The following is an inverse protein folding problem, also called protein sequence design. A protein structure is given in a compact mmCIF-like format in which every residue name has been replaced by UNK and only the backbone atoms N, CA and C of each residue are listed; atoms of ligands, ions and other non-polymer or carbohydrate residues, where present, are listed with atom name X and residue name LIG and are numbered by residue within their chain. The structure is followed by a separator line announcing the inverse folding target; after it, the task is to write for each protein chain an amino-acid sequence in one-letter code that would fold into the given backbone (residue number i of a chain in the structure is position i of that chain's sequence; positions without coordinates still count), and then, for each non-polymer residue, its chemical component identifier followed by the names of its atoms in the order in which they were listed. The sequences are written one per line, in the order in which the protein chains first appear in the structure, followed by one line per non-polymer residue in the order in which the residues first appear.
data_IF_873867586694
#
_entry.id   IF_873867586694
#
_cell.length_a   1.000
_cell.length_b   1.000
_cell.length_c   1.000
_cell.angle_alpha   90.00
_cell.angle_beta   90.00
_cell.angle_gamma   90.00
#
_symmetry.space_group_name_H-M   'P 1'
#
loop_
_entity.id
_entity.type
_entity.pdbx_description
1 polymer ?
#
# COMPACT_ATOMS: atom_id res chain seq x y z
N UNK A 1 38.43 28.02 -24.64
CA UNK A 1 38.25 26.68 -24.08
C UNK A 1 36.24 26.43 -24.01
N UNK A 2 36.29 25.28 -24.91
CA UNK A 2 34.90 25.08 -25.19
C UNK A 2 34.50 24.12 -24.42
N UNK A 3 33.33 24.51 -23.49
CA UNK A 3 32.81 23.07 -22.75
C UNK A 3 31.78 22.26 -23.24
N UNK A 4 32.44 21.21 -23.66
CA UNK A 4 31.43 20.02 -24.00
C UNK A 4 30.25 19.70 -23.85
N UNK A 5 29.03 19.71 -24.17
CA UNK A 5 27.76 19.15 -22.93
C UNK A 5 27.93 17.38 -23.37
N UNK A 6 27.85 16.98 -22.25
CA UNK A 6 27.55 15.91 -21.94
C UNK A 6 26.56 15.48 -22.13
N UNK A 7 25.90 14.88 -23.19
CA UNK A 7 24.33 13.75 -23.37
C UNK A 7 24.20 12.98 -22.75
N UNK A 8 23.44 12.50 -21.53
CA UNK A 8 23.34 11.26 -20.83
C UNK A 8 22.03 11.09 -21.14
N UNK A 9 22.32 9.66 -22.30
CA UNK A 9 20.99 8.70 -22.76
C UNK A 9 20.50 7.64 -21.35
N UNK A 10 19.54 8.45 -20.95
CA UNK A 10 18.57 7.44 -20.35
C UNK A 10 18.44 6.23 -20.82
N UNK A 11 18.44 5.07 -20.80
CA UNK A 11 18.02 3.83 -21.15
C UNK A 11 17.10 3.00 -19.94
N UNK A 12 16.07 3.15 -20.37
CA UNK A 12 14.91 2.59 -19.69
C UNK A 12 15.00 1.08 -19.58
N UNK A 13 16.05 0.09 -18.89
CA UNK A 13 15.82 -1.19 -19.12
C UNK A 13 14.59 -1.61 -18.11
N UNK A 14 13.16 -2.13 -18.78
CA UNK A 14 12.54 -2.89 -18.45
C UNK A 14 13.19 -3.95 -17.12
N UNK A 15 12.79 -3.73 -15.75
CA UNK A 15 13.17 -4.58 -15.02
C UNK A 15 12.05 -6.12 -14.81
N UNK A 16 12.66 -7.04 -14.90
CA UNK A 16 11.91 -8.20 -15.02
C UNK A 16 11.91 -8.74 -13.58
N UNK A 17 10.38 -8.66 -12.96
CA UNK A 17 9.92 -9.43 -11.92
C UNK A 17 9.69 -10.89 -11.94
N UNK A 18 9.90 -11.27 -11.17
CA UNK A 18 10.25 -13.11 -11.67
C UNK A 18 8.64 -13.54 -10.74
N UNK A 19 8.07 -13.89 -12.06
CA UNK A 19 6.27 -13.83 -12.12
C UNK A 19 6.08 -14.89 -10.53
N UNK A 20 6.78 -15.55 -10.05
CA UNK A 20 6.98 -16.38 -9.01
C UNK A 20 7.25 -15.57 -7.42
N UNK A 21 8.00 -14.37 -7.42
CA UNK A 21 7.96 -13.60 -6.64
C UNK A 21 6.38 -12.92 -6.15
N UNK A 22 5.94 -12.72 -7.16
CA UNK A 22 4.23 -12.41 -7.34
C UNK A 22 3.64 -13.50 -6.83
N UNK A 23 3.27 -13.06 -5.37
CA UNK A 23 2.77 -13.98 -4.66
C UNK A 23 1.62 -13.70 -5.41
N UNK A 24 0.42 -14.86 -5.80
CA UNK A 24 -0.68 -14.90 -6.85
C UNK A 24 -1.62 -13.63 -6.38
N UNK A 25 -1.81 -12.80 -7.27
CA UNK A 25 -3.60 -12.20 -6.81
C UNK A 25 -4.55 -13.02 -6.83
N UNK A 26 -5.13 -12.93 -5.05
CA UNK A 26 -5.77 -13.68 -4.94
C UNK A 26 -6.77 -14.32 -5.94
N UNK A 27 -6.51 -15.60 -6.59
CA UNK A 27 -7.23 -15.54 -7.54
C UNK A 27 -8.52 -16.20 -8.15
N UNK A 28 -9.26 -15.97 -7.05
CA UNK A 28 -10.90 -15.94 -6.65
C UNK A 28 -10.98 -14.07 -6.35
N UNK A 29 -11.96 -13.75 -7.03
CA UNK A 29 -12.76 -12.29 -7.22
C UNK A 29 -13.10 -12.84 -5.60
N UNK A 30 -12.83 -12.22 -4.55
CA UNK A 30 -13.59 -12.28 -3.49
C UNK A 30 -14.86 -12.20 -3.53
N UNK A 31 -15.76 -13.17 -2.99
CA UNK A 31 -17.08 -13.29 -3.14
C UNK A 31 -17.89 -11.57 -3.10
N UNK A 32 -19.16 -11.66 -3.18
CA UNK A 32 -19.95 -11.01 -3.31
C UNK A 32 -19.75 -10.49 -1.87
N UNK A 33 -19.79 -8.94 -1.20
CA UNK A 33 -19.88 -8.55 0.03
C UNK A 33 -20.63 -9.20 0.76
N UNK A 34 -20.95 -9.92 2.01
CA UNK A 34 -22.14 -10.92 2.62
C UNK A 34 -23.16 -9.90 2.75
N UNK A 35 -23.73 -9.59 2.07
CA UNK A 35 -25.10 -8.34 2.44
C UNK A 35 -26.48 -9.62 2.86
N UNK A 36 -26.64 -8.92 4.05
CA UNK A 36 -28.18 -9.50 4.37
C UNK A 36 -28.78 -8.80 3.30
N UNK A 37 -30.27 -9.81 3.09
CA UNK A 37 -30.89 -9.57 2.23
C UNK A 37 -31.59 -8.26 2.50
N UNK A 38 -31.29 -7.28 2.30
CA UNK A 38 -32.64 -5.72 2.20
C UNK A 38 -31.62 -5.16 3.48
N UNK A 39 -30.20 -4.74 3.70
CA UNK A 39 -29.73 -4.09 4.57
C UNK A 39 -28.48 -3.63 3.26
N UNK A 40 -27.80 -3.06 2.97
CA UNK A 40 -27.13 -2.43 2.11
C UNK A 40 -25.93 -2.77 3.14
N UNK A 41 -24.59 -3.21 2.48
CA UNK A 41 -22.95 -3.39 3.36
C UNK A 41 -22.94 -2.02 3.66
N UNK A 42 -22.03 -1.28 4.86
CA UNK A 42 -21.22 -0.41 5.05
C UNK A 42 -20.50 0.47 4.03
N UNK A 43 -19.94 -0.55 3.32
CA UNK A 43 -19.11 -0.14 2.25
C UNK A 43 -19.90 0.05 0.99
N UNK A 44 -21.23 -0.36 0.34
CA UNK A 44 -22.01 0.41 -0.48
C UNK A 44 -22.92 1.52 0.13
N UNK A 45 -23.12 1.39 1.24
CA UNK A 45 -23.53 3.17 1.47
C UNK A 45 -22.59 4.65 1.29
N UNK A 46 -21.40 3.64 2.00
CA UNK A 46 -20.26 4.75 2.12
C UNK A 46 -19.01 4.83 0.59
N UNK A 47 -19.35 4.34 0.12
CA UNK A 47 -18.78 4.06 -1.23
C UNK A 47 -17.20 3.68 -0.89
N UNK A 48 -16.96 3.22 0.35
CA UNK A 48 -15.33 2.44 0.93
C UNK A 48 -14.99 1.41 0.95
N UNK A 49 -14.12 0.86 0.41
CA UNK A 49 -13.49 -0.21 0.02
C UNK A 49 -12.40 -0.07 1.09
N UNK A 50 -12.08 -0.47 2.28
CA UNK A 50 -11.23 -0.19 3.43
C UNK A 50 -10.01 -1.46 3.62
N UNK A 51 -8.41 -1.20 3.53
CA UNK A 51 -8.09 -1.93 3.74
C UNK A 51 -7.19 -1.30 5.52
N UNK A 52 -6.93 -2.55 6.44
CA UNK A 52 -6.10 -2.27 7.37
C UNK A 52 -4.80 -2.13 6.82
N UNK A 53 -3.86 -1.27 7.58
CA UNK A 53 -2.29 -1.45 7.35
C UNK A 53 -1.36 -1.21 8.43
N UNK A 54 -0.68 -1.65 9.02
CA UNK A 54 0.48 -1.38 9.61
C UNK A 54 2.27 -2.14 9.22
N UNK A 55 3.01 -1.02 9.09
CA UNK A 55 4.19 -1.15 8.74
C UNK A 55 5.53 -1.08 9.85
N UNK A 56 6.48 -2.37 9.43
CA UNK A 56 7.26 -2.87 10.59
C UNK A 56 9.01 -1.70 9.97
N UNK A 57 9.26 -1.03 10.52
CA UNK A 57 10.63 -0.24 9.90
C UNK A 57 11.65 -1.05 11.11
N UNK A 58 12.81 -0.45 10.42
CA UNK A 58 14.33 -0.53 11.60
C UNK A 58 14.42 0.56 11.95
N UNK A 59 13.71 1.51 12.23
CA UNK A 59 13.48 3.54 12.81
C UNK A 59 13.08 3.96 11.74
N UNK A 60 12.81 5.06 12.05
CA UNK A 60 11.97 6.50 12.31
C UNK A 60 11.90 6.77 10.98
N UNK A 61 13.43 7.47 10.25
CA UNK A 61 13.49 8.20 9.36
C UNK A 61 13.84 7.54 7.81
N UNK A 62 12.50 7.78 7.19
CA UNK A 62 12.64 6.33 5.83
C UNK A 62 13.61 7.02 4.97
N UNK A 63 14.63 8.16 4.66
CA UNK A 63 15.42 8.24 4.05
C UNK A 63 16.97 7.05 4.08
N UNK A 64 16.77 6.85 5.79
CA UNK A 64 17.97 5.90 6.15
C UNK A 64 17.66 4.25 6.66
N UNK A 65 16.08 4.29 7.25
CA UNK A 65 16.00 2.96 7.66
C UNK A 65 15.28 2.40 6.46
N UNK A 66 14.77 1.19 6.84
CA UNK A 66 14.31 0.21 5.78
C UNK A 66 12.77 -0.19 6.21
N UNK A 67 11.69 -0.14 5.67
CA UNK A 67 10.67 -1.57 5.91
C UNK A 67 10.82 -2.85 5.85
N UNK A 68 10.41 -3.32 7.21
CA UNK A 68 10.78 -4.86 7.44
C UNK A 68 9.84 -5.64 6.92
N UNK A 69 8.39 -5.29 6.90
CA UNK A 69 7.51 -6.10 6.70
C UNK A 69 6.00 -4.73 6.69
N UNK A 70 5.07 -5.57 5.74
CA UNK A 70 3.69 -4.51 6.01
C UNK A 70 2.62 -5.90 6.06
N UNK A 71 2.48 -5.18 7.26
CA UNK A 71 0.72 -6.34 7.34
C UNK A 71 -0.39 -5.66 7.00
N UNK A 72 -1.37 -6.40 6.22
CA UNK A 72 -2.65 -5.87 5.32
C UNK A 72 -3.95 -6.81 5.61
N UNK A 73 -4.92 -6.27 5.85
CA UNK A 73 -6.11 -7.36 6.35
C UNK A 73 -7.66 -6.19 5.30
N UNK A 74 -8.33 -7.21 4.81
CA UNK A 74 -9.49 -6.55 4.60
C UNK A 74 -10.74 -7.32 5.35
N UNK A 75 -11.30 -5.84 6.17
CA UNK A 75 -12.19 -5.98 7.16
C UNK A 75 -13.78 -6.70 6.92
N UNK A 76 -13.58 -6.48 5.46
CA UNK A 76 -14.66 -6.95 4.97
C UNK A 76 -15.21 -9.07 4.67
N UNK A 77 -13.31 -9.09 4.79
CA UNK A 77 -13.27 -10.71 4.54
C UNK A 77 -13.70 -11.31 5.92
N UNK A 78 -14.79 -11.94 6.14
CA UNK A 78 -14.73 -12.39 7.62
C UNK A 78 -13.53 -13.88 7.75
N UNK A 79 -13.11 -13.97 8.67
CA UNK A 79 -11.86 -15.51 8.95
C UNK A 79 -11.09 -15.32 8.10
N UNK A 80 -10.71 -14.11 7.31
CA UNK A 80 -9.49 -14.73 6.79
C UNK A 80 -8.19 -13.67 7.52
N UNK A 81 -6.71 -14.70 7.79
CA UNK A 81 -5.79 -14.36 8.58
C UNK A 81 -5.19 -12.96 8.04
N UNK A 82 -4.65 -11.99 8.25
CA UNK A 82 -3.83 -11.15 8.27
C UNK A 82 -3.07 -11.54 7.08
N UNK A 83 -2.81 -10.86 5.92
CA UNK A 83 -1.42 -11.26 4.84
C UNK A 83 -0.20 -10.28 5.83
N UNK A 84 0.59 -11.11 5.60
CA UNK A 84 2.08 -10.00 6.06
C UNK A 84 2.78 -10.09 4.19
N UNK A 85 2.98 -9.02 3.60
CA UNK A 85 4.08 -8.67 3.04
C UNK A 85 5.54 -8.32 3.49
N UNK A 86 6.27 -9.64 2.93
CA UNK A 86 7.78 -9.67 3.44
C UNK A 86 8.99 -9.98 2.35
N UNK A 87 9.71 -8.92 1.71
CA UNK A 87 10.71 -8.73 0.24
C UNK A 87 12.16 -8.62 1.27
N UNK A 88 13.28 -9.47 0.72
CA UNK A 88 14.68 -9.08 0.81
C UNK A 88 14.50 -7.95 -0.14
N UNK A 89 13.80 -7.46 -1.24
CA UNK A 89 13.75 -6.36 -1.30
C UNK A 89 12.76 -5.28 -1.30
N UNK A 90 13.14 -4.51 -0.50
CA UNK A 90 12.18 -3.31 0.13
C UNK A 90 11.54 -2.53 -1.24
N UNK A 91 11.94 -2.70 -2.17
CA UNK A 91 11.17 -1.94 -3.62
C UNK A 91 10.11 -2.70 -3.63
N UNK A 92 10.54 -4.30 -3.67
CA UNK A 92 9.30 -4.95 -4.27
C UNK A 92 7.93 -5.25 -3.58
N UNK A 93 8.51 -5.08 -2.08
CA UNK A 93 7.50 -5.33 -1.04
C UNK A 93 6.49 -3.77 -0.97
N UNK A 94 6.99 -2.68 -1.12
CA UNK A 94 6.07 -1.53 -1.14
C UNK A 94 5.54 -1.37 -2.76
N UNK A 95 6.03 -1.94 -3.76
CA UNK A 95 5.42 -2.00 -5.10
C UNK A 95 4.37 -3.00 -4.76
N UNK A 96 4.37 -4.47 -4.07
CA UNK A 96 3.25 -4.66 -4.07
C UNK A 96 1.92 -4.29 -3.39
N UNK A 97 2.52 -4.13 -2.05
CA UNK A 97 1.30 -2.92 -1.48
C UNK A 97 1.15 -1.96 -2.36
N UNK A 98 1.20 -1.42 -3.54
CA UNK A 98 0.59 -0.42 -4.58
C UNK A 98 -0.14 -1.13 -5.35
N UNK A 99 -0.09 -2.43 -5.68
CA UNK A 99 -0.75 -2.81 -6.75
C UNK A 99 -2.16 -3.75 -5.68
N UNK A 100 -1.55 -4.48 -4.71
CA UNK A 100 -2.89 -4.96 -3.65
C UNK A 100 -3.98 -3.34 -3.99
N UNK A 101 -3.40 -2.19 -3.58
CA UNK A 101 -4.29 -0.99 -3.62
C UNK A 101 -5.04 -0.98 -4.70
N UNK A 102 -4.36 -0.82 -5.67
CA UNK A 102 -4.85 -0.83 -7.42
C UNK A 102 -6.07 -1.83 -7.55
N UNK A 103 -5.52 -3.20 -7.44
CA UNK A 103 -6.29 -4.27 -7.87
C UNK A 103 -7.12 -4.37 -6.99
N UNK A 104 -7.22 -4.43 -5.87
CA UNK A 104 -8.10 -4.17 -4.64
C UNK A 104 -9.46 -3.51 -5.21
N UNK A 105 -9.11 -2.25 -5.62
CA UNK A 105 -9.87 -0.60 -5.57
C UNK A 105 -10.29 -0.59 -3.79
N UNK A 106 -9.36 -0.61 -3.79
CA UNK A 106 -9.06 0.07 -1.85
C UNK A 106 -8.89 1.45 -2.10
N UNK A 107 -9.95 2.38 -1.70
CA UNK A 107 -9.99 3.78 -1.60
C UNK A 107 -9.68 4.18 0.01
N UNK A 108 -9.49 3.45 0.68
CA UNK A 108 -9.16 3.91 2.34
C UNK A 108 -8.51 3.36 3.03
N UNK A 109 -7.40 3.79 3.89
CA UNK A 109 -6.40 2.87 4.05
C UNK A 109 -7.37 3.04 6.19
N UNK A 110 -6.84 2.06 6.65
CA UNK A 110 -7.28 1.55 7.93
C UNK A 110 -5.83 1.74 8.97
N UNK A 111 -5.68 2.44 9.92
CA UNK A 111 -4.65 1.87 10.97
C UNK A 111 -4.04 3.00 12.10
N UNK A 112 -3.36 2.32 13.15
CA UNK A 112 -3.00 3.41 14.19
C UNK A 112 -1.64 4.00 14.14
N UNK A 113 -1.75 5.16 14.27
CA UNK A 113 -0.94 5.98 13.79
C UNK A 113 -0.25 6.19 12.05
N UNK A 114 -1.36 6.15 11.66
CA UNK A 114 -1.53 5.72 10.41
C UNK A 114 -0.75 6.79 9.34
N UNK A 115 -0.28 8.09 9.74
CA UNK A 115 -0.25 9.03 9.20
C UNK A 115 1.51 9.27 9.37
N UNK A 116 2.46 7.89 9.94
CA UNK A 116 3.44 7.51 10.13
C UNK A 116 3.63 6.92 8.70
N UNK A 117 3.16 5.53 9.00
CA UNK A 117 3.12 4.73 7.73
C UNK A 117 3.36 5.24 6.30
N UNK A 118 1.75 6.33 6.27
CA UNK A 118 1.87 6.71 4.74
C UNK A 118 2.77 7.58 4.30
N UNK A 119 3.18 8.64 5.57
CA UNK A 119 5.04 9.45 5.31
C UNK A 119 6.03 8.34 4.82
N UNK A 120 6.12 7.68 5.24
CA UNK A 120 6.98 6.31 5.48
C UNK A 120 7.11 5.70 3.65
N UNK A 121 5.97 5.23 3.32
CA UNK A 121 5.36 4.44 2.29
C UNK A 121 5.62 5.60 1.18
N UNK A 122 5.07 7.02 1.05
CA UNK A 122 5.50 7.74 -0.06
C UNK A 122 7.00 8.17 -0.04
N UNK A 123 7.28 8.61 0.87
CA UNK A 123 9.00 8.52 0.59
C UNK A 123 10.00 7.60 0.33
N UNK A 124 9.48 6.21 0.27
CA UNK A 124 9.74 5.18 -0.38
C UNK A 124 9.71 5.06 -2.29
N UNK A 125 7.67 5.31 -1.88
CA UNK A 125 7.82 5.71 -3.61
C UNK A 125 8.83 6.24 -4.34
N UNK A 126 8.98 7.77 -4.34
CA UNK A 126 9.83 8.83 -4.58
C UNK A 126 11.17 8.07 -4.36
N UNK A 127 11.45 7.47 -3.70
CA UNK A 127 13.31 6.45 -3.37
C UNK A 127 13.22 5.50 -4.72
N UNK A 128 12.17 5.14 -4.90
CA UNK A 128 12.26 4.00 -5.94
C UNK A 128 11.97 4.50 -7.41
N UNK A 129 11.25 5.77 -7.48
CA UNK A 129 10.24 5.84 -8.56
C UNK A 129 9.02 5.20 -8.96
N UNK A 130 8.33 5.14 -7.98
CA UNK A 130 7.40 3.99 -8.15
C UNK A 130 6.09 4.78 -8.50
N UNK A 131 5.29 4.03 -9.41
CA UNK A 131 4.10 4.93 -9.50
C UNK A 131 3.15 4.95 -8.10
N UNK A 132 2.43 5.84 -7.46
CA UNK A 132 1.50 5.41 -6.51
C UNK A 132 0.43 6.22 -6.35
N UNK A 133 0.07 6.37 -7.69
CA UNK A 133 -1.50 7.56 -7.94
C UNK A 133 -2.60 6.73 -6.41
N UNK A 134 -2.89 6.30 -7.05
CA UNK A 134 -4.08 4.80 -6.04
C UNK A 134 -3.67 5.58 -4.43
N UNK A 135 -2.48 5.13 -4.19
CA UNK A 135 -1.79 4.92 -3.15
C UNK A 135 -2.18 6.79 -2.64
N UNK A 136 -1.60 7.48 -3.28
CA UNK A 136 -1.32 8.95 -3.12
C UNK A 136 -2.76 9.63 -2.92
N UNK A 137 -3.65 9.23 -3.59
CA UNK A 137 -5.34 9.66 -3.57
C UNK A 137 -6.22 8.99 -2.40
N UNK A 138 -5.51 8.27 -1.78
CA UNK A 138 -6.14 7.51 -1.04
C UNK A 138 -6.83 8.01 0.27
N UNK A 139 -7.58 7.66 0.58
CA UNK A 139 -7.94 8.33 2.53
C UNK A 139 -8.04 7.26 3.37
N UNK A 140 -7.20 8.55 4.60
CA UNK A 140 -6.57 7.95 5.80
C UNK A 140 -7.65 7.75 7.30
N UNK A 141 -7.63 6.69 7.68
CA UNK A 141 -8.66 6.57 8.96
C UNK A 141 -7.82 6.33 10.10
N UNK A 142 -6.72 7.63 10.33
CA UNK A 142 -6.18 7.24 11.75
C UNK A 142 -6.81 6.70 12.76
N UNK A 143 -7.01 5.67 13.23
CA UNK A 143 -7.70 5.77 14.76
C UNK A 143 -6.88 5.93 15.66
N UNK A 144 -5.87 6.87 15.51
CA UNK A 144 -4.97 7.21 16.99
C UNK A 144 -5.89 8.81 17.11
N UNK A 145 -5.79 9.51 15.78
CA UNK A 145 -6.59 10.75 16.02
C UNK A 145 -7.83 10.81 16.64
N UNK A 146 -9.23 9.74 16.34
CA UNK A 146 -9.89 9.48 17.03
C UNK A 146 -10.02 9.16 18.51
N UNK A 147 -8.53 8.58 18.68
CA UNK A 147 -8.65 7.88 19.99
C UNK A 147 -7.90 9.64 20.90
N UNK A 148 -7.24 9.99 20.55
CA UNK A 148 -6.80 11.22 21.17
C UNK A 148 -7.95 12.65 21.55
N UNK A 149 -9.16 12.27 21.13
CA UNK A 149 -10.31 13.47 21.16
C UNK A 149 -9.74 14.70 19.79
N UNK A 150 -8.55 14.86 18.97
CA UNK A 150 -8.16 15.86 18.51
C UNK A 150 -8.85 15.53 16.64
N UNK A 151 -9.84 15.85 17.04
CA UNK A 151 -10.72 15.77 15.51
C UNK A 151 -10.44 17.38 14.96
#
# INVERSE_FOLDING_TARGET
MAAGEASATITREAVYVDPSLIIHPISKPIGPPTTTPGIPGISEVTGKKRLIVNIETNGFRPWEHKILAIGLHDPLVPNVEPTVLMDPDEKMMVASLFMVIKEGGYNELVGYGLSFDYRFLLIKAMKYNLDCKEFYDIDLYDLKQLHSGAA
#
